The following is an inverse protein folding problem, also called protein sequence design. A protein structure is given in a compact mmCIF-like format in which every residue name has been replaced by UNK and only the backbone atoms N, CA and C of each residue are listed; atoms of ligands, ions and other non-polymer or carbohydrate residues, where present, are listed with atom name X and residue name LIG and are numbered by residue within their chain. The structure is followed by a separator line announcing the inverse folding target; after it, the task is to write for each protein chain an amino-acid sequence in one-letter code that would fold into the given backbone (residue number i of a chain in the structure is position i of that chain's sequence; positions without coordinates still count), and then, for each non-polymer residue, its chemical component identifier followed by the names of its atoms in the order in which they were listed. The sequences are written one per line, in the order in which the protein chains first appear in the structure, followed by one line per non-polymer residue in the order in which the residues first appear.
data_IF_117479257782
#
_entry.id   IF_117479257782
#
_cell.length_a   1.000
_cell.length_b   1.000
_cell.length_c   1.000
_cell.angle_alpha   90.00
_cell.angle_beta   90.00
_cell.angle_gamma   90.00
#
_symmetry.space_group_name_H-M   'P 1'
#
loop_
_entity.id
_entity.type
_entity.pdbx_description
1 polymer ?
#
# COMPACT_ATOMS: atom_id res chain seq x y z
N UNK A 1 5.13 3.94 10.36
CA UNK A 1 4.63 4.51 9.77
C UNK A 1 4.96 5.56 8.57
N UNK A 2 5.95 5.42 7.45
CA UNK A 2 5.62 7.00 6.80
C UNK A 2 5.12 6.69 5.80
N UNK A 3 4.72 8.33 4.81
CA UNK A 3 4.13 7.94 3.56
C UNK A 3 4.71 8.70 3.09
N UNK A 4 4.43 9.37 1.46
CA UNK A 4 4.85 10.24 0.51
C UNK A 4 3.59 10.48 -0.20
N UNK A 5 3.43 11.76 -0.02
CA UNK A 5 2.36 12.42 -0.87
C UNK A 5 2.93 12.09 -2.44
N UNK A 6 2.58 11.95 -3.16
CA UNK A 6 2.29 12.15 -4.80
C UNK A 6 0.78 12.17 -5.52
N UNK A 7 1.22 13.32 -6.04
CA UNK A 7 -0.41 13.96 -6.94
C UNK A 7 -1.43 13.93 -5.11
N UNK A 8 -2.39 13.24 -5.58
CA UNK A 8 -3.98 12.74 -4.65
C UNK A 8 -3.77 11.36 -4.07
N UNK A 9 -2.31 10.57 -4.24
CA UNK A 9 -2.33 9.52 -3.27
C UNK A 9 -1.23 10.11 -2.32
N UNK A 10 -1.25 8.40 -1.17
CA UNK A 10 -0.19 8.36 -0.44
C UNK A 10 0.69 7.22 -0.76
N UNK A 11 1.92 7.17 -1.16
CA UNK A 11 2.76 6.01 -1.29
C UNK A 11 3.06 5.87 0.16
N UNK A 12 3.31 4.52 0.25
CA UNK A 12 3.68 3.71 1.20
C UNK A 12 4.91 2.90 0.86
N UNK A 13 6.51 3.58 0.49
CA UNK A 13 7.02 2.86 -0.28
C UNK A 13 7.83 1.50 0.82
N UNK A 14 7.98 1.47 2.26
CA UNK A 14 8.41 0.28 3.12
C UNK A 14 7.31 -0.67 2.56
N UNK A 15 7.94 -2.00 2.15
CA UNK A 15 7.09 -3.09 1.81
C UNK A 15 6.14 -4.27 3.18
N UNK A 16 7.04 -4.05 4.18
CA UNK A 16 6.49 -4.43 5.47
C UNK A 16 5.59 -3.46 6.17
N UNK A 17 5.44 -2.35 6.25
CA UNK A 17 4.37 -1.15 6.22
C UNK A 17 3.37 -1.46 5.73
N UNK A 18 3.41 -1.51 4.54
CA UNK A 18 2.83 -1.76 3.51
C UNK A 18 1.60 -2.87 3.49
N UNK A 19 2.52 -4.17 3.89
CA UNK A 19 1.77 -5.37 4.24
C UNK A 19 1.25 -5.46 5.56
N UNK A 20 1.29 -4.42 6.35
CA UNK A 20 0.68 -4.68 7.56
C UNK A 20 -0.57 -4.01 7.21
N UNK A 21 -0.39 -2.71 6.61
CA UNK A 21 -1.94 -1.86 6.39
C UNK A 21 -2.88 -3.00 5.78
N UNK A 22 -2.19 -3.54 4.29
CA UNK A 22 -3.14 -4.67 3.95
C UNK A 22 -3.84 -5.52 4.38
N UNK A 23 -2.84 -6.25 5.86
CA UNK A 23 -3.18 -6.96 6.55
C UNK A 23 -4.18 -6.45 7.78
N UNK A 24 -4.02 -5.50 8.09
CA UNK A 24 -5.06 -4.80 8.92
C UNK A 24 -6.47 -3.87 8.66
N UNK A 25 -6.56 -4.22 7.55
CA UNK A 25 -8.09 -4.12 7.56
C UNK A 25 -7.98 -3.28 5.69
N UNK A 26 -7.55 -4.29 5.16
CA UNK A 26 -7.39 -3.96 3.15
C UNK A 26 -6.93 -2.95 3.06
N UNK A 27 -6.23 -1.97 3.50
CA UNK A 27 -6.17 -0.87 3.62
C UNK A 27 -4.94 -0.86 1.59
N UNK A 28 -5.23 0.52 1.71
CA UNK A 28 -4.56 0.49 0.08
C UNK A 28 -4.48 -0.59 -0.79
N UNK A 29 -3.88 -0.24 -2.62
CA UNK A 29 -3.80 -1.44 -3.33
C UNK A 29 -1.80 -1.86 -3.64
N UNK A 30 -1.82 -2.83 -3.52
CA UNK A 30 -0.45 -2.91 -4.03
C UNK A 30 -0.23 -2.74 -5.36
N UNK A 31 0.91 -2.11 -5.77
CA UNK A 31 0.97 -1.81 -7.39
C UNK A 31 1.62 -2.55 -7.48
N UNK A 32 1.12 -3.26 -8.67
CA UNK A 32 2.29 -4.66 -9.75
C UNK A 32 1.80 -5.64 -9.16
N UNK A 33 0.59 -5.86 -8.16
CA UNK A 33 0.03 -7.50 -8.16
C UNK A 33 -1.42 -7.32 -8.82
N UNK A 34 -1.54 -7.98 -9.92
CA UNK A 34 -3.00 -8.08 -10.09
C UNK A 34 -3.84 -9.02 -9.31
N UNK A 35 -4.82 -8.70 -9.14
CA UNK A 35 -5.79 -9.77 -8.60
C UNK A 35 -6.00 -11.13 -9.45
N UNK A 36 -5.79 -12.01 -8.17
CA UNK A 36 -6.07 -13.63 -9.26
C UNK A 36 -7.05 -13.63 -9.54
N UNK A 37 -7.67 -14.24 -10.80
CA UNK A 37 -9.01 -14.19 -11.90
C UNK A 37 -9.56 -15.58 -10.91
#
# INVERSE_FOLDING_TARGET
MKGEIVENRIIVWNIQESRNLFRNGYFGKPIGIPKPN
#
